data_IF_937145368755
#
_entry.id   IF_937145368755
#
_cell.length_a   1.000
_cell.length_b   1.000
_cell.length_c   1.000
_cell.angle_alpha   90.00
_cell.angle_beta   90.00
_cell.angle_gamma   90.00
#
_symmetry.space_group_name_H-M   'P 1'
#
loop_
_entity.id
_entity.type
_entity.pdbx_description
1 polymer ?
#
# COMPACT_ATOMS: atom_id res chain seq x y z
N UNK A 1 11.12 -44.25 -29.71
CA UNK A 1 11.96 -43.19 -29.48
C UNK A 1 11.06 -41.55 -30.10
N UNK A 2 9.85 -41.75 -30.49
CA UNK A 2 9.10 -40.38 -30.75
C UNK A 2 8.67 -40.07 -29.51
N UNK A 3 8.26 -41.19 -28.23
CA UNK A 3 7.96 -40.37 -27.25
C UNK A 3 8.98 -39.37 -26.11
N UNK A 4 9.94 -39.93 -26.48
CA UNK A 4 11.03 -39.53 -25.27
C UNK A 4 11.53 -38.00 -25.69
N UNK A 5 11.06 -37.99 -26.81
CA UNK A 5 11.83 -36.36 -27.35
C UNK A 5 10.80 -35.08 -26.89
N UNK A 6 9.14 -35.86 -27.08
CA UNK A 6 8.11 -35.10 -26.31
C UNK A 6 8.39 -34.96 -25.17
N UNK A 7 8.46 -35.38 -24.16
CA UNK A 7 9.21 -35.75 -22.80
C UNK A 7 10.33 -34.84 -22.24
N UNK A 8 11.24 -34.31 -23.03
CA UNK A 8 12.37 -33.46 -22.99
C UNK A 8 12.02 -32.17 -22.85
N UNK A 9 11.36 -31.43 -24.28
CA UNK A 9 10.43 -30.90 -24.73
C UNK A 9 9.77 -30.15 -23.09
N UNK A 10 9.01 -30.45 -22.75
CA UNK A 10 7.71 -30.64 -21.89
C UNK A 10 8.88 -29.70 -20.91
N UNK A 11 9.41 -30.57 -20.11
CA UNK A 11 10.45 -30.37 -19.08
C UNK A 11 11.16 -29.07 -19.24
N UNK A 12 11.69 -28.76 -20.57
CA UNK A 12 12.65 -27.79 -20.26
C UNK A 12 11.81 -26.88 -19.94
N UNK A 13 10.60 -26.60 -21.13
CA UNK A 13 9.70 -25.41 -21.32
C UNK A 13 9.21 -24.87 -19.48
N UNK A 14 8.75 -26.36 -18.58
CA UNK A 14 8.67 -26.41 -17.33
C UNK A 14 10.03 -24.95 -16.38
N UNK A 15 10.87 -25.82 -16.63
CA UNK A 15 12.35 -25.33 -16.31
C UNK A 15 12.40 -23.74 -16.39
N UNK A 16 12.15 -23.63 -18.03
CA UNK A 16 12.40 -22.02 -17.96
C UNK A 16 11.08 -20.91 -17.94
N UNK A 17 10.38 -21.92 -17.58
CA UNK A 17 8.72 -21.13 -16.96
C UNK A 17 9.28 -20.57 -14.89
N UNK A 18 9.76 -21.46 -14.69
CA UNK A 18 10.14 -21.42 -13.49
C UNK A 18 11.46 -20.14 -12.79
N UNK A 19 12.07 -20.24 -13.95
CA UNK A 19 13.59 -19.28 -13.83
C UNK A 19 12.70 -17.88 -13.96
N UNK A 20 11.56 -18.12 -14.90
CA UNK A 20 11.13 -16.30 -14.96
C UNK A 20 10.83 -15.50 -13.88
N UNK A 21 10.13 -17.01 -13.30
CA UNK A 21 8.79 -16.38 -12.26
C UNK A 21 9.89 -15.87 -10.90
N UNK A 22 11.08 -16.42 -10.83
CA UNK A 22 11.87 -15.83 -9.86
C UNK A 22 12.73 -15.10 -10.18
N UNK A 23 12.69 -13.95 -11.41
CA UNK A 23 13.43 -12.88 -11.93
C UNK A 23 12.99 -11.89 -11.27
N UNK A 24 11.88 -11.61 -11.50
CA UNK A 24 10.47 -10.60 -11.11
C UNK A 24 10.96 -10.02 -9.70
N UNK A 25 11.47 -9.09 -9.03
CA UNK A 25 11.73 -8.62 -7.75
C UNK A 25 10.90 -7.07 -7.88
N UNK A 26 9.35 -7.04 -7.13
CA UNK A 26 8.85 -5.90 -7.56
C UNK A 26 9.77 -4.81 -6.31
N UNK A 27 9.51 -3.54 -7.43
CA UNK A 27 10.52 -2.15 -6.14
C UNK A 27 9.11 -2.11 -4.97
N UNK A 28 9.66 -1.94 -3.85
CA UNK A 28 8.77 -0.85 -2.45
C UNK A 28 8.11 0.42 -2.93
N UNK A 29 6.64 0.54 -2.82
CA UNK A 29 6.15 1.65 -2.80
C UNK A 29 5.80 2.61 -2.02
N UNK A 30 5.40 3.55 -1.84
CA UNK A 30 4.17 4.03 -1.68
C UNK A 30 4.11 5.32 -1.64
N UNK A 31 3.22 6.36 -0.97
CA UNK A 31 2.06 7.32 -1.68
C UNK A 31 2.71 8.93 -0.96
N UNK A 32 4.03 8.77 -0.16
CA UNK A 32 4.28 10.30 0.50
C UNK A 32 3.64 10.48 1.90
N UNK A 33 3.67 9.86 2.73
CA UNK A 33 2.52 10.06 4.02
C UNK A 33 3.45 9.92 5.18
N UNK A 34 3.62 11.05 6.66
CA UNK A 34 4.33 10.62 7.49
C UNK A 34 2.64 10.59 8.21
N UNK A 35 2.30 9.28 9.21
CA UNK A 35 1.05 9.43 9.93
C UNK A 35 1.32 8.96 11.25
N UNK A 36 0.32 9.17 12.12
CA UNK A 36 0.52 8.65 13.14
C UNK A 36 -1.01 8.12 13.59
N UNK A 37 -0.88 7.04 14.26
CA UNK A 37 -2.15 6.25 15.00
C UNK A 37 -2.92 7.28 16.41
N UNK A 38 -4.20 6.92 15.84
CA UNK A 38 -5.06 7.47 17.21
C UNK A 38 -4.81 6.99 17.89
N UNK A 39 -5.45 7.46 19.50
CA UNK A 39 -5.99 6.75 20.31
C UNK A 39 -7.14 6.31 20.17
N UNK A 40 -7.70 5.54 20.52
CA UNK A 40 -9.28 5.18 20.29
C UNK A 40 -10.03 4.63 21.55
N UNK A 41 -10.54 5.31 22.11
CA UNK A 41 -11.68 5.46 23.45
C UNK A 41 -12.13 4.76 23.95
N UNK A 42 -13.37 4.02 22.52
CA UNK A 42 -14.04 2.87 23.39
C UNK A 42 -13.55 1.98 23.06
N UNK A 43 -12.76 1.43 22.70
CA UNK A 43 -11.77 0.55 22.83
C UNK A 43 -10.35 0.31 24.08
N UNK A 44 -10.09 1.92 24.16
CA UNK A 44 -9.11 1.91 25.19
C UNK A 44 -8.18 1.44 24.58
N UNK A 45 -7.46 1.93 23.31
CA UNK A 45 -5.96 1.39 23.21
C UNK A 45 -5.54 2.64 21.96
N UNK A 46 -4.16 1.84 21.86
CA UNK A 46 -3.88 2.73 20.73
C UNK A 46 -3.91 2.57 19.24
N UNK A 47 -4.86 1.83 18.81
CA UNK A 47 -5.44 1.03 17.55
C UNK A 47 -6.54 2.02 16.75
N UNK A 48 -6.57 3.16 16.98
CA UNK A 48 -7.61 4.03 16.02
C UNK A 48 -7.30 3.95 14.81
N UNK A 49 -7.86 5.00 14.06
CA UNK A 49 -7.40 5.48 12.92
C UNK A 49 -6.20 6.06 12.56
N UNK A 50 -5.51 6.29 11.66
CA UNK A 50 -4.27 6.98 11.43
C UNK A 50 -4.57 8.02 10.74
N UNK A 51 -4.09 8.79 11.56
CA UNK A 51 -3.95 10.59 10.95
C UNK A 51 -2.84 11.17 10.65
N UNK A 52 -2.99 12.33 9.19
CA UNK A 52 -1.64 12.38 8.10
C UNK A 52 -1.21 13.80 9.18
N UNK A 53 0.42 13.50 9.03
CA UNK A 53 1.17 14.62 10.03
C UNK A 53 1.73 15.72 8.77
N UNK A 54 1.88 15.23 7.76
CA UNK A 54 2.54 15.34 6.74
C UNK A 54 2.65 14.55 5.61
N UNK A 55 2.74 15.41 4.35
CA UNK A 55 2.82 15.11 3.03
C UNK A 55 3.56 15.27 2.20
N UNK A 56 4.56 14.50 1.78
CA UNK A 56 5.91 14.54 1.44
C UNK A 56 6.07 14.84 0.16
N UNK A 57 6.78 15.47 -0.30
CA UNK A 57 7.46 15.72 -1.62
C UNK A 57 8.16 14.42 -2.48
N UNK A 58 7.57 15.03 -3.42
CA UNK A 58 7.66 13.32 -4.75
C UNK A 58 6.91 12.31 -4.70
N UNK A 59 6.11 11.80 -3.92
CA UNK A 59 5.01 10.97 -3.57
C UNK A 59 3.46 11.69 -4.18
N UNK A 60 2.72 10.56 -4.26
CA UNK A 60 1.33 10.45 -5.05
C UNK A 60 0.31 11.40 -4.31
N UNK A 61 0.73 11.74 -2.79
CA UNK A 61 -0.27 12.31 -1.94
C UNK A 61 -0.47 13.77 -1.73
N UNK A 62 0.65 14.13 -2.61
CA UNK A 62 0.56 15.51 -2.62
C UNK A 62 -0.52 16.15 -3.55
N UNK A 63 0.26 15.65 -4.87
CA UNK A 63 -0.87 15.97 -5.86
C UNK A 63 -2.30 15.39 -6.15
N UNK A 64 -2.39 14.37 -5.03
CA UNK A 64 -3.87 13.44 -4.88
C UNK A 64 -4.95 14.18 -4.12
N UNK A 65 -4.62 15.41 -3.48
CA UNK A 65 -5.27 16.28 -2.95
C UNK A 65 -5.42 15.67 -0.92
N UNK A 66 -4.23 15.04 -0.40
CA UNK A 66 -4.56 14.37 1.05
C UNK A 66 -3.76 15.76 1.79
N UNK A 67 -4.56 15.95 2.55
CA UNK A 67 -3.78 17.45 3.60
C UNK A 67 -3.68 17.32 5.05
N UNK A 68 -2.86 17.51 5.23
CA UNK A 68 -1.99 17.67 7.47
C UNK A 68 -3.66 17.51 8.00
N UNK A 69 -3.79 16.83 8.89
CA UNK A 69 -4.86 16.40 9.41
C UNK A 69 -6.00 15.85 8.92
N UNK A 70 -5.92 14.93 7.96
CA UNK A 70 -7.06 14.15 7.63
C UNK A 70 -6.90 12.62 8.39
N UNK A 71 -7.58 12.15 8.56
CA UNK A 71 -7.72 11.09 8.74
C UNK A 71 -8.29 9.63 7.91
N UNK A 72 -6.90 8.69 8.37
CA UNK A 72 -7.58 7.62 7.17
C UNK A 72 -8.03 6.72 7.79
N UNK A 73 -9.12 6.11 7.81
CA UNK A 73 -10.30 5.66 8.23
C UNK A 73 -10.01 4.20 7.77
N UNK A 74 -9.90 4.17 6.51
CA UNK A 74 -9.88 2.63 5.76
C UNK A 74 -8.70 2.82 4.44
N UNK A 75 -8.20 1.81 4.30
CA UNK A 75 -7.33 1.57 3.16
C UNK A 75 -7.67 0.52 1.95
N UNK A 76 -8.20 0.55 0.98
CA UNK A 76 -8.81 -0.21 0.11
C UNK A 76 -10.07 -1.19 0.64
N UNK A 77 -10.90 -0.36 1.30
CA UNK A 77 -12.03 -0.41 1.99
C UNK A 77 -11.74 -1.23 3.56
N UNK A 78 -11.02 -1.27 3.88
CA UNK A 78 -10.71 -2.42 4.95
C UNK A 78 -10.00 -1.43 6.25
N UNK A 79 -10.75 -1.61 7.50
CA UNK A 79 -10.50 -0.85 8.86
C UNK A 79 -8.95 -0.56 8.82
N UNK A 80 -8.71 0.97 9.24
CA UNK A 80 -7.43 0.93 9.80
C UNK A 80 -7.77 1.16 11.24
N UNK A 81 -8.95 1.13 12.08
CA UNK A 81 -9.22 0.97 13.55
C UNK A 81 -8.98 -0.69 13.87
N UNK A 82 -8.29 -0.56 14.91
CA UNK A 82 -7.95 -2.29 15.61
C UNK A 82 -7.03 -2.61 15.42
N UNK A 83 -6.25 -2.49 13.97
CA UNK A 83 -5.05 -2.74 13.85
C UNK A 83 -3.79 -2.46 13.85
N UNK A 84 -2.87 -3.42 14.36
CA UNK A 84 -1.53 -2.93 14.20
C UNK A 84 -0.73 -1.85 13.54
N UNK A 85 -0.05 -0.52 14.00
CA UNK A 85 0.62 0.44 13.45
C UNK A 85 1.38 0.11 12.17
N UNK A 86 2.10 -0.77 12.50
CA UNK A 86 3.33 -1.35 11.64
C UNK A 86 2.32 -2.22 10.65
N UNK A 87 1.41 -2.81 10.77
CA UNK A 87 0.51 -3.82 9.74
C UNK A 87 -0.26 -2.82 8.96
N UNK A 88 -0.70 -1.81 9.06
CA UNK A 88 -1.01 -0.87 8.47
C UNK A 88 -0.37 -0.02 7.81
N UNK A 89 1.16 0.12 8.14
CA UNK A 89 1.86 1.00 7.34
C UNK A 89 2.72 -0.02 6.49
N UNK A 90 3.25 -1.37 6.59
CA UNK A 90 3.96 -1.97 6.24
C UNK A 90 2.67 -3.13 5.17
N UNK A 91 1.44 -3.28 5.62
CA UNK A 91 1.08 -4.22 4.49
C UNK A 91 -0.65 -3.69 4.18
N UNK A 92 -0.80 -2.27 4.50
CA UNK A 92 -2.04 -2.00 3.81
C UNK A 92 -1.50 -0.47 2.81
N UNK A 93 -0.79 0.52 3.88
CA UNK A 93 -0.12 1.69 2.54
C UNK A 93 0.67 1.55 1.90
N UNK A 94 1.62 0.31 2.42
CA UNK A 94 2.99 0.37 1.17
C UNK A 94 2.63 -0.96 0.38
N UNK A 95 3.37 -1.31 -0.56
CA UNK A 95 3.14 -2.17 -1.64
C UNK A 95 4.07 -2.17 -2.44
N UNK A 96 3.64 -2.85 -3.92
CA UNK A 96 4.45 -2.43 -4.78
C UNK A 96 4.58 -1.21 -5.50
N UNK A 97 5.35 -0.70 -5.98
CA UNK A 97 5.88 0.25 -6.78
C UNK A 97 4.76 0.48 -7.93
N UNK A 98 4.38 1.67 -8.65
CA UNK A 98 2.80 1.62 -9.68
C UNK A 98 1.89 0.85 -9.19
N UNK A 99 1.23 0.53 -7.81
CA UNK A 99 0.28 0.12 -7.66
C UNK A 99 -1.03 0.87 -7.38
N UNK A 100 -1.68 0.80 -7.19
CA UNK A 100 -2.83 1.85 -6.51
C UNK A 100 -3.18 1.37 -5.57
N UNK A 101 -3.66 2.32 -4.83
CA UNK A 101 -4.38 2.25 -3.27
C UNK A 101 -5.45 3.41 -3.12
N UNK A 102 -6.42 3.03 -2.52
CA UNK A 102 -7.85 3.83 -1.90
C UNK A 102 -7.58 3.91 -0.60
N UNK A 103 -7.58 5.42 -0.27
CA UNK A 103 -7.45 6.08 1.16
C UNK A 103 -8.81 6.70 1.22
N UNK A 104 -9.59 5.90 2.29
CA UNK A 104 -10.73 6.63 2.63
C UNK A 104 -10.60 7.60 3.60
N UNK A 105 -10.67 8.83 3.40
CA UNK A 105 -10.32 9.93 4.86
C UNK A 105 -11.49 10.36 4.94
N UNK A 106 -11.85 11.18 6.25
CA UNK A 106 -12.66 11.79 6.80
C UNK A 106 -11.50 13.41 7.08
N UNK A 107 -12.05 14.47 6.78
CA UNK A 107 -11.25 15.72 6.30
C UNK A 107 -12.44 16.18 7.39
N UNK A 108 -11.19 17.06 8.96
CA UNK A 108 -11.74 16.91 9.96
C UNK A 108 -12.09 18.85 9.62
N UNK A 109 -11.51 19.54 8.93
CA UNK A 109 -11.48 20.72 8.75
C UNK A 109 -13.62 21.20 8.30
N UNK A 110 -13.74 19.93 7.62
CA UNK A 110 -14.60 20.07 6.70
C UNK A 110 -16.23 18.99 7.18
N UNK A 111 -15.36 18.06 8.06
CA UNK A 111 -16.11 16.72 8.41
C UNK A 111 -16.66 16.03 7.06
N UNK A 112 -16.30 15.88 6.01
CA UNK A 112 -16.58 15.47 4.94
C UNK A 112 -15.58 13.85 4.56
N UNK A 113 -16.54 12.72 4.71
CA UNK A 113 -16.04 11.65 4.11
C UNK A 113 -15.51 11.35 2.40
N UNK A 114 -14.98 10.68 1.89
CA UNK A 114 -14.20 10.60 0.70
C UNK A 114 -13.34 9.79 0.57
N UNK A 115 -13.37 8.94 -0.78
CA UNK A 115 -12.16 8.04 -0.73
C UNK A 115 -11.01 9.11 -1.82
N UNK A 116 -9.62 8.83 -1.68
CA UNK A 116 -8.89 9.07 -2.57
C UNK A 116 -7.79 8.23 -3.37
N UNK A 117 -7.92 7.97 -4.65
CA UNK A 117 -6.97 6.88 -5.42
C UNK A 117 -5.17 7.17 -5.08
N UNK A 118 -4.67 6.55 -5.07
CA UNK A 118 -3.12 7.02 -5.33
C UNK A 118 -2.45 5.92 -5.86
N UNK A 119 -1.52 6.14 -6.61
CA UNK A 119 -0.54 5.47 -7.34
C UNK A 119 0.86 5.35 -6.22
N UNK A 120 0.92 4.11 -5.73
CA UNK A 120 2.57 3.87 -5.05
C UNK A 120 3.55 4.20 -6.05
N UNK A 121 4.36 5.11 -5.72
CA UNK A 121 5.64 5.50 -6.43
C UNK A 121 6.94 4.87 -5.80
N UNK A 122 8.01 4.60 -6.47
CA UNK A 122 9.27 3.92 -5.86
C UNK A 122 9.27 4.66 -4.25
N UNK A 123 9.79 4.31 -3.28
CA UNK A 123 10.17 4.57 -1.74
C UNK A 123 11.34 5.47 -1.59
N UNK A 124 12.37 5.05 -2.64
CA UNK A 124 14.02 5.62 -2.38
C UNK A 124 13.75 6.81 -2.86
N UNK A 125 12.51 7.72 -3.76
CA UNK A 125 12.55 9.17 -3.63
C UNK A 125 11.96 9.58 -2.63
N UNK A 126 11.19 9.09 -1.54
CA UNK A 126 10.25 9.84 -0.12
C UNK A 126 10.72 10.47 0.37
N UNK A 127 12.42 9.43 0.74
CA UNK A 127 13.10 9.92 2.35
C UNK A 127 14.49 10.55 1.66
#
# INVERSE_FOLDING_TARGET
>A
MKKTAVLVFIIVGVLLSLAVQVSIAEEPGGVGLSVLQLYHHERNDHKGPIVVLDVLLGGSALNGGVEKGDIITHVDKESTTGKEYLDIIENMLRGPAYTSVTLTIRRTSTNQTFDITLDRVESKGLY
#
